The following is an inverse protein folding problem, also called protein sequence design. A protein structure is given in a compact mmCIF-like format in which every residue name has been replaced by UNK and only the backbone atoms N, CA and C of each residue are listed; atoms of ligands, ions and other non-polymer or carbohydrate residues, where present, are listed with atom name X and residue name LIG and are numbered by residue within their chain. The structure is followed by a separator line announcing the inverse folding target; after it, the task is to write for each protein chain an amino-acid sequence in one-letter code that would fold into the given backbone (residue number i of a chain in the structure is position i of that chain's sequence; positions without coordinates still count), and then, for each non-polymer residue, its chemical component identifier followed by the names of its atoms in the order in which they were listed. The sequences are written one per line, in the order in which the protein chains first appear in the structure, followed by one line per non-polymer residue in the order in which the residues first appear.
data_IF_592982439937
#
_entry.id   IF_592982439937
#
_cell.length_a   1.000
_cell.length_b   1.000
_cell.length_c   1.000
_cell.angle_alpha   90.00
_cell.angle_beta   90.00
_cell.angle_gamma   90.00
#
_symmetry.space_group_name_H-M   'P 1'
#
loop_
_entity.id
_entity.type
_entity.pdbx_description
1 polymer ?
#
# COMPACT_ATOMS: atom_id res chain seq x y z
N UNK A 1 4.24 -1.63 -16.25
CA UNK A 1 2.97 -1.28 -15.16
C UNK A 1 2.16 -0.44 -15.73
N UNK A 2 0.59 -0.87 -16.11
CA UNK A 2 -0.19 -0.10 -16.48
C UNK A 2 -0.69 0.72 -15.63
N UNK A 3 -1.20 1.93 -16.04
CA UNK A 3 -1.84 2.88 -14.63
C UNK A 3 -2.95 2.46 -15.02
N UNK A 4 -4.25 2.02 -14.38
CA UNK A 4 -5.87 1.51 -14.80
C UNK A 4 -6.61 2.98 -14.56
N UNK A 5 -6.40 3.83 -13.38
CA UNK A 5 -7.34 4.94 -12.99
C UNK A 5 -6.09 5.46 -11.77
N UNK A 6 -6.67 6.67 -11.21
CA UNK A 6 -6.40 7.63 -10.46
C UNK A 6 -7.58 8.62 -9.74
N UNK A 7 -7.52 8.41 -8.84
CA UNK A 7 -9.06 8.55 -7.90
C UNK A 7 -8.52 9.14 -6.60
N UNK A 8 -8.72 10.51 -6.44
CA UNK A 8 -9.25 11.62 -5.21
C UNK A 8 -10.21 10.51 -4.06
N UNK A 9 -9.89 10.48 -2.94
CA UNK A 9 -11.09 10.07 -2.10
C UNK A 9 -11.13 10.54 -1.51
N UNK A 10 -12.60 11.19 -0.21
CA UNK A 10 -12.24 11.53 1.17
C UNK A 10 -11.86 11.34 2.11
N UNK A 11 -10.86 11.45 3.22
CA UNK A 11 -10.53 11.05 4.51
C UNK A 11 -11.86 10.69 5.11
N UNK A 12 -12.54 9.64 4.72
CA UNK A 12 -13.84 8.69 5.38
C UNK A 12 -14.09 7.74 5.15
N UNK A 13 -14.00 6.58 6.63
CA UNK A 13 -14.06 5.33 6.25
C UNK A 13 -14.70 4.43 5.02
N UNK A 14 -16.05 4.49 5.57
CA UNK A 14 -16.50 4.27 4.34
C UNK A 14 -16.49 4.42 3.00
N UNK A 15 -16.33 5.41 2.97
CA UNK A 15 -15.54 5.95 0.79
C UNK A 15 -14.52 5.67 0.71
N UNK A 16 -13.89 5.54 1.74
CA UNK A 16 -12.47 4.70 1.07
C UNK A 16 -12.78 3.37 0.93
N UNK A 17 -13.44 3.00 2.14
CA UNK A 17 -13.67 1.08 1.99
C UNK A 17 -14.40 0.74 0.67
N UNK A 18 -15.55 1.57 0.15
CA UNK A 18 -16.32 1.78 -0.67
C UNK A 18 -15.45 1.44 -1.93
N UNK A 19 -14.40 2.41 -2.43
CA UNK A 19 -13.43 2.72 -3.46
C UNK A 19 -12.43 1.38 -3.92
N UNK A 20 -11.93 1.06 -2.20
CA UNK A 20 -10.74 0.09 -2.10
C UNK A 20 -11.30 -1.30 -2.50
N UNK A 21 -12.89 -1.37 -2.20
CA UNK A 21 -13.61 -2.76 -2.43
C UNK A 21 -13.50 -3.04 -3.37
N UNK A 22 -13.93 -2.18 -4.69
CA UNK A 22 -14.18 -1.71 -5.89
C UNK A 22 -13.16 -2.30 -6.23
N UNK A 23 -12.19 -1.78 -6.33
CA UNK A 23 -10.76 -2.17 -6.77
C UNK A 23 -10.15 -3.50 -6.55
N UNK A 24 -10.63 -4.40 -5.17
CA UNK A 24 -9.63 -5.42 -5.24
C UNK A 24 -10.96 -6.35 -5.82
N UNK A 25 -11.84 -5.80 -6.06
CA UNK A 25 -12.78 -7.21 -6.89
C UNK A 25 -12.62 -6.67 -8.27
N UNK A 26 -12.02 -5.88 -8.71
CA UNK A 26 -11.63 -5.57 -10.04
C UNK A 26 -10.73 -7.00 -10.89
N UNK A 27 -11.10 -7.90 -11.34
CA UNK A 27 -10.13 -8.58 -11.69
C UNK A 27 -8.82 -7.98 -12.58
N UNK A 28 -8.81 -6.99 -13.28
CA UNK A 28 -7.95 -6.04 -13.94
C UNK A 28 -6.81 -5.48 -12.87
N UNK A 29 -7.44 -5.55 -11.81
CA UNK A 29 -6.62 -4.46 -10.50
C UNK A 29 -5.64 -5.33 -9.94
N UNK A 30 -3.76 -5.69 -9.79
CA UNK A 30 -3.09 -6.45 -9.22
C UNK A 30 -2.69 -5.41 -7.88
N UNK A 31 -2.76 -4.13 -8.36
CA UNK A 31 -1.90 -3.12 -7.02
C UNK A 31 -2.95 -1.82 -6.79
N UNK A 32 -3.06 -1.63 -5.72
CA UNK A 32 -3.42 -0.28 -5.55
C UNK A 32 -2.33 0.60 -4.33
N UNK A 33 -1.98 1.45 -5.26
CA UNK A 33 -1.12 2.37 -4.21
C UNK A 33 -1.99 3.74 -3.52
N UNK A 34 -1.92 3.86 -2.11
CA UNK A 34 -2.59 4.92 -1.59
C UNK A 34 -1.85 5.88 -0.62
N UNK A 35 -2.04 7.02 -1.06
CA UNK A 35 -1.22 8.04 -0.17
C UNK A 35 -1.94 8.96 0.48
N UNK A 36 -1.96 9.36 1.83
CA UNK A 36 -1.94 10.12 2.92
C UNK A 36 -2.95 8.87 4.19
N UNK A 37 -3.58 10.07 4.95
CA UNK A 37 -3.81 8.96 6.30
C UNK A 37 -3.23 8.34 7.23
N UNK A 38 -1.84 8.37 7.27
CA UNK A 38 -1.62 7.18 7.75
C UNK A 38 -0.75 7.85 9.21
N UNK A 39 -1.12 8.90 9.72
CA UNK A 39 -0.92 9.29 10.77
C UNK A 39 -1.82 9.21 12.07
N UNK A 40 -1.49 10.44 12.89
CA UNK A 40 -2.14 9.69 14.16
C UNK A 40 -3.47 10.75 14.68
N UNK A 41 -3.90 11.62 13.83
CA UNK A 41 -4.78 12.72 13.89
C UNK A 41 -5.99 12.07 13.61
N UNK A 42 -6.99 12.33 14.06
CA UNK A 42 -8.78 12.10 13.99
C UNK A 42 -9.03 12.19 12.13
N UNK A 43 -7.84 12.77 11.32
CA UNK A 43 -8.55 12.68 10.03
C UNK A 43 -7.60 11.13 9.22
N UNK A 44 -6.72 10.82 9.96
CA UNK A 44 -5.83 9.53 9.33
C UNK A 44 -6.37 8.63 10.19
N UNK A 45 -7.40 8.52 8.70
CA UNK A 45 -8.37 6.86 8.58
C UNK A 45 -7.94 5.88 8.04
N UNK A 46 -6.94 5.97 7.09
CA UNK A 46 -6.39 4.67 6.15
C UNK A 46 -6.12 3.98 7.42
N UNK A 47 -5.94 3.41 7.68
CA UNK A 47 -5.30 1.71 8.51
C UNK A 47 -6.98 1.48 9.12
N UNK A 48 -7.28 2.14 9.82
CA UNK A 48 -8.73 1.89 9.96
C UNK A 48 -9.67 1.88 9.48
N UNK A 49 -9.77 2.14 7.68
CA UNK A 49 -10.52 1.85 6.98
C UNK A 49 -10.37 0.31 5.83
N UNK A 50 -8.80 0.54 5.70
CA UNK A 50 -8.10 -0.42 4.44
C UNK A 50 -7.89 -2.11 5.32
N UNK A 51 -7.33 -2.01 6.31
CA UNK A 51 -6.46 -3.01 7.26
C UNK A 51 -7.66 -3.83 7.19
N UNK A 52 -9.05 -3.69 7.50
CA UNK A 52 -10.18 -5.15 7.49
C UNK A 52 -10.45 -5.74 6.31
N UNK A 53 -9.98 -5.20 5.21
CA UNK A 53 -9.86 -5.37 3.98
C UNK A 53 -9.05 -6.67 3.44
N UNK A 54 -7.85 -6.73 4.33
CA UNK A 54 -6.79 -7.73 3.74
C UNK A 54 -7.54 -9.08 4.54
N UNK A 55 -6.70 -9.84 3.73
CA UNK A 55 -6.84 -11.46 3.33
C UNK A 55 -5.75 -11.43 4.42
N UNK A 56 -4.22 -11.17 3.96
CA UNK A 56 -2.68 -11.34 4.63
C UNK A 56 -2.35 -9.90 5.07
N UNK A 57 -1.83 -9.91 5.73
CA UNK A 57 -0.93 -8.69 6.40
C UNK A 57 0.58 -9.02 5.59
N UNK A 58 1.06 -7.58 5.07
CA UNK A 58 1.94 -7.58 4.44
C UNK A 58 3.15 -7.17 5.77
N UNK A 59 3.32 -7.92 7.22
CA UNK A 59 3.71 -6.36 8.15
C UNK A 59 5.18 -6.33 7.81
N UNK A 60 6.23 -7.00 6.69
CA UNK A 60 7.19 -6.64 6.16
C UNK A 60 7.57 -5.56 5.89
N UNK A 61 6.81 -4.90 5.00
CA UNK A 61 6.38 -3.42 4.36
C UNK A 61 6.85 -2.27 5.01
N UNK A 62 5.49 -2.43 6.25
CA UNK A 62 5.95 -1.36 7.29
C UNK A 62 7.24 -1.04 7.73
N UNK A 63 7.37 -2.68 7.99
CA UNK A 63 8.74 -2.34 9.32
C UNK A 63 10.13 -1.93 8.08
N UNK A 64 9.86 -2.48 7.08
CA UNK A 64 11.05 -1.74 6.06
C UNK A 64 10.92 -0.25 5.75
N UNK A 65 9.92 -0.13 5.38
CA UNK A 65 9.42 1.39 4.84
C UNK A 65 9.97 2.23 6.74
N UNK A 66 9.70 2.25 7.62
CA UNK A 66 10.25 2.84 8.61
C UNK A 66 11.63 2.84 9.18
N UNK A 67 12.52 1.51 8.64
CA UNK A 67 13.65 1.40 8.75
C UNK A 67 14.11 2.40 8.38
N UNK A 68 13.75 2.64 6.34
CA UNK A 68 14.03 3.52 5.45
C UNK A 68 14.47 4.76 5.91
N UNK A 69 12.82 5.15 6.17
CA UNK A 69 12.25 6.62 6.69
C UNK A 69 13.65 7.12 7.81
N UNK A 70 13.76 6.30 8.42
CA UNK A 70 14.50 6.46 9.93
C UNK A 70 16.12 7.27 9.02
N UNK A 71 16.41 6.90 7.89
CA UNK A 71 17.71 7.18 7.77
C UNK A 71 17.53 8.98 7.32
N UNK A 72 16.41 8.86 6.99
CA UNK A 72 15.56 10.61 6.36
C UNK A 72 15.28 11.36 7.50
N UNK A 73 14.55 10.86 8.21
CA UNK A 73 13.50 11.93 9.05
C UNK A 73 13.91 11.53 10.54
N UNK A 74 14.61 10.38 10.93
CA UNK A 74 14.79 10.14 12.04
C UNK A 74 14.19 9.37 13.19
N UNK A 75 13.82 10.33 14.40
CA UNK A 75 13.11 9.39 15.16
C UNK A 75 11.24 9.73 14.67
N UNK A 76 10.95 11.13 13.95
CA UNK A 76 9.81 11.36 13.33
C UNK A 76 9.04 10.17 12.57
N UNK A 77 10.41 9.13 11.94
CA UNK A 77 9.04 8.03 11.52
C UNK A 77 8.43 7.06 12.15
N UNK A 78 8.21 7.69 13.79
CA UNK A 78 7.02 6.55 14.50
C UNK A 78 5.97 7.54 14.37
N UNK A 79 5.72 8.47 13.50
CA UNK A 79 4.61 8.89 13.60
C UNK A 79 3.91 8.38 11.55
N UNK A 80 4.57 7.42 11.16
CA UNK A 80 4.03 6.94 10.11
C UNK A 80 3.56 5.75 10.45
N UNK A 81 2.20 5.21 10.13
CA UNK A 81 1.80 4.06 10.08
C UNK A 81 1.53 3.61 8.78
N UNK A 82 2.25 3.56 7.88
CA UNK A 82 2.41 2.66 6.85
C UNK A 82 2.55 1.49 6.59
N UNK A 83 1.31 0.58 5.84
CA UNK A 83 1.28 -0.64 6.14
C UNK A 83 0.79 -1.27 4.47
N UNK A 84 0.50 -2.61 4.34
CA UNK A 84 0.32 -3.26 3.03
C UNK A 84 -0.21 -4.35 3.53
N UNK A 85 -0.90 -5.38 2.82
CA UNK A 85 -1.82 -6.31 2.59
C UNK A 85 -1.87 -6.84 1.43
N UNK A 86 -2.61 -8.26 1.29
CA UNK A 86 -3.07 -8.89 0.27
C UNK A 86 -4.30 -8.88 0.68
N UNK A 87 -5.07 -8.71 -0.40
CA UNK A 87 -6.55 -9.17 -0.47
C UNK A 87 -7.07 -9.12 -2.22
N UNK A 88 -7.89 -10.61 -2.44
CA UNK A 88 -8.42 -10.99 -3.09
C UNK A 88 -7.37 -11.30 -4.77
N UNK A 89 -6.16 -11.03 -4.16
CA UNK A 89 -5.24 -11.04 -5.37
C UNK A 89 -4.68 -9.71 -5.48
N UNK A 90 -5.04 -8.93 -5.08
CA UNK A 90 -4.53 -7.59 -5.17
C UNK A 90 -3.68 -7.10 -3.75
N UNK A 91 -2.30 -6.33 -4.35
CA UNK A 91 -1.43 -5.77 -2.64
C UNK A 91 -1.81 -4.22 -2.95
N UNK A 92 -2.02 -3.89 -2.01
CA UNK A 92 -2.46 -3.05 -1.32
C UNK A 92 -1.50 -2.13 -0.84
N UNK A 93 -0.50 -0.73 -1.16
CA UNK A 93 0.67 -0.62 -0.44
C UNK A 93 -0.35 0.96 0.40
N UNK A 94 0.17 1.34 1.62
CA UNK A 94 -0.41 2.63 2.35
C UNK A 94 0.48 3.48 2.77
N UNK A 95 0.85 4.33 2.22
CA UNK A 95 2.39 5.63 2.68
C UNK A 95 1.60 6.64 2.73
N UNK A 96 2.40 7.50 3.81
CA UNK A 96 2.05 8.53 4.15
C UNK A 96 1.96 9.82 3.17
N UNK A 97 1.37 10.45 3.08
CA UNK A 97 1.15 11.73 1.64
C UNK A 97 2.13 12.34 1.43
N UNK A 98 3.39 12.83 2.52
CA UNK A 98 4.36 13.80 1.57
C UNK A 98 5.30 13.12 0.53
N UNK A 99 5.58 13.95 -0.34
CA UNK A 99 6.55 13.52 -1.38
C UNK A 99 7.59 12.55 -1.09
N UNK A 100 8.22 13.04 0.16
CA UNK A 100 9.66 11.72 0.69
C UNK A 100 9.38 10.60 0.27
N UNK A 101 8.22 10.63 1.27
CA UNK A 101 7.88 9.42 1.86
C UNK A 101 7.30 8.44 0.63
N UNK A 102 6.49 9.06 -0.44
CA UNK A 102 6.12 8.12 -1.74
C UNK A 102 7.40 8.05 -2.53
N UNK A 103 8.47 8.62 -2.32
CA UNK A 103 9.38 8.04 -3.28
C UNK A 103 10.12 7.16 -2.56
N UNK A 104 10.62 6.84 -1.26
CA UNK A 104 10.93 5.83 -0.12
C UNK A 104 10.33 5.08 -0.96
N UNK A 105 8.93 5.02 -0.60
CA UNK A 105 8.13 3.57 -0.29
C UNK A 105 8.22 3.54 -2.00
N UNK A 106 7.87 3.89 -3.15
CA UNK A 106 7.99 3.60 -4.26
C UNK A 106 9.55 3.45 -4.85
N UNK A 107 10.77 3.80 -4.74
CA UNK A 107 11.54 3.61 -5.73
C UNK A 107 12.79 2.47 -4.52
N UNK A 108 12.27 2.30 -3.25
CA UNK A 108 13.24 1.65 -2.86
C UNK A 108 12.60 0.27 -2.71
N UNK A 109 11.01 0.24 -2.39
CA UNK A 109 10.31 -1.15 -2.39
C UNK A 109 9.35 -1.30 -2.96
N UNK A 110 7.98 -0.81 -3.34
CA UNK A 110 7.27 -0.99 -4.34
C UNK A 110 7.70 -1.20 -5.78
N UNK A 111 8.58 -0.56 -5.97
CA UNK A 111 8.75 -0.98 -7.81
C UNK A 111 9.59 -2.42 -7.75
N UNK A 112 10.10 -2.46 -6.97
CA UNK A 112 10.91 -3.48 -6.66
C UNK A 112 10.24 -5.01 -6.98
N UNK A 113 9.23 -4.81 -5.60
CA UNK A 113 8.55 -5.56 -5.13
C UNK A 113 7.62 -6.25 -6.79
N UNK A 114 6.96 -5.12 -7.05
CA UNK A 114 6.56 -5.25 -8.71
C UNK A 114 6.82 -5.71 -9.71
N UNK A 115 8.01 -6.17 -9.62
CA UNK A 115 8.98 -6.37 -10.94
C UNK A 115 9.11 -7.99 -10.86
N UNK A 116 8.89 -8.65 -11.80
CA UNK A 116 9.06 -10.53 -12.03
C UNK A 116 10.64 -10.39 -12.26
N UNK A 117 11.19 -9.40 -12.47
CA UNK A 117 13.01 -9.47 -12.37
C UNK A 117 13.72 -9.34 -10.93
N UNK A 118 12.75 -8.54 -10.15
CA UNK A 118 13.52 -8.86 -9.04
C UNK A 118 14.18 -10.12 -8.17
N UNK A 119 15.20 -10.10 -7.14
CA UNK A 119 15.51 -11.22 -6.58
C UNK A 119 16.11 -11.09 -5.59
N UNK A 120 15.60 -11.94 -4.39
CA UNK A 120 15.62 -13.48 -4.75
C UNK A 120 14.47 -13.33 -4.64
N UNK A 121 13.25 -12.59 -4.25
CA UNK A 121 11.66 -12.67 -4.56
C UNK A 121 10.84 -11.89 -4.58
N UNK A 122 9.76 -11.76 -5.36
CA UNK A 122 8.92 -10.24 -5.66
C UNK A 122 7.25 -11.01 -5.29
N UNK A 123 6.48 -10.22 -5.33
CA UNK A 123 4.92 -10.11 -5.51
C UNK A 123 4.61 -11.03 -6.70
N UNK A 124 4.76 -10.66 -7.66
CA UNK A 124 4.02 -10.35 -9.21
C UNK A 124 3.17 -11.93 -9.33
N UNK A 125 4.46 -13.04 -8.90
CA UNK A 125 3.71 -14.25 -9.11
C UNK A 125 2.18 -14.97 -8.23
N UNK A 126 2.60 -14.25 -7.35
CA UNK A 126 1.52 -14.14 -5.98
C UNK A 126 -0.11 -13.75 -6.94
N UNK A 127 -0.11 -12.50 -7.16
CA UNK A 127 -0.95 -11.40 -7.64
C UNK A 127 -1.62 -12.40 -8.89
N UNK A 128 -1.14 -12.44 -10.18
CA UNK A 128 -1.24 -13.38 -11.02
C UNK A 128 -2.15 -14.84 -10.57
N UNK A 129 -1.40 -15.10 -10.06
CA UNK A 129 -2.14 -17.20 -9.90
C UNK A 129 -3.59 -16.36 -8.97
N UNK A 130 -3.51 -15.81 -7.72
CA UNK A 130 -5.00 -15.67 -7.06
C UNK A 130 -5.73 -15.08 -7.86
N UNK A 131 -5.39 -13.98 -8.66
CA UNK A 131 -6.43 -13.37 -9.47
C UNK A 131 -7.06 -14.22 -10.51
N UNK A 132 -6.47 -15.24 -11.25
CA UNK A 132 -6.94 -16.38 -11.95
C UNK A 132 -7.70 -17.60 -11.83
N UNK A 133 -7.63 -17.35 -10.62
CA UNK A 133 -8.51 -18.75 -9.93
C UNK A 133 -9.39 -18.58 -9.46
#
# INVERSE_FOLDING_TARGET
HNLLGKIIVKDDVYQLRSVVSQQIADPQVNAILMTGGTGFTARDNTPKAISPLFDVDIVGFGELFRQLSFEEIQSSTIQSRAFAGLANGTIVFCVPGSPGACETAWDRIIAEQLSSEHKPCNFVDKLLVDKNS
#
